data_IF_988224946601
#
_entry.id   IF_988224946601
#
_cell.length_a   1.000
_cell.length_b   1.000
_cell.length_c   1.000
_cell.angle_alpha   90.00
_cell.angle_beta   90.00
_cell.angle_gamma   90.00
#
_symmetry.space_group_name_H-M   'P 1'
#
loop_
_entity.id
_entity.type
_entity.pdbx_description
1 polymer ?
#
# COMPACT_ATOMS: atom_id res chain seq x y z
N UNK A 1 -1.49 30.25 27.65
CA UNK A 1 -1.21 29.82 26.41
C UNK A 1 -2.02 31.01 25.22
N UNK A 2 -1.03 31.13 24.49
CA UNK A 2 -1.49 32.22 23.56
C UNK A 2 -2.93 30.84 22.73
N UNK A 3 -3.80 31.47 22.53
CA UNK A 3 -4.85 30.98 21.45
C UNK A 3 -4.02 30.89 20.25
N UNK A 4 -3.48 30.03 19.96
CA UNK A 4 -3.28 29.39 18.55
C UNK A 4 -4.28 29.66 17.29
N UNK A 5 -4.37 30.54 16.54
CA UNK A 5 -5.45 31.37 15.57
C UNK A 5 -5.26 30.21 14.55
N UNK A 6 -5.81 28.91 14.75
CA UNK A 6 -5.11 27.55 13.82
C UNK A 6 -6.26 28.22 12.53
N UNK A 7 -5.97 28.27 11.53
CA UNK A 7 -6.95 28.31 10.34
C UNK A 7 -6.78 26.87 9.67
N UNK A 8 -8.22 26.09 9.42
CA UNK A 8 -8.27 24.51 8.83
C UNK A 8 -9.14 24.97 7.39
N UNK A 9 -8.63 24.64 6.64
CA UNK A 9 -8.99 24.68 5.50
C UNK A 9 -8.36 23.46 4.41
N UNK A 10 -9.25 23.17 3.12
CA UNK A 10 -8.00 22.44 1.61
C UNK A 10 -7.02 23.16 1.91
N UNK A 11 -6.24 22.33 1.26
CA UNK A 11 -4.93 22.46 0.90
C UNK A 11 -4.63 22.49 -1.28
N UNK A 12 -4.10 23.56 -1.67
CA UNK A 12 -3.98 23.02 -2.97
C UNK A 12 -2.47 23.11 -3.29
N UNK A 13 -2.21 23.06 -4.62
CA UNK A 13 -0.90 23.07 -5.00
C UNK A 13 -0.04 23.45 -4.34
N UNK A 14 -0.47 24.83 -4.22
CA UNK A 14 0.94 25.78 -3.83
C UNK A 14 1.41 25.28 -2.04
N UNK A 15 0.67 24.79 -1.31
CA UNK A 15 0.99 24.16 0.01
C UNK A 15 1.77 23.13 0.01
N UNK A 16 2.14 22.03 -1.11
CA UNK A 16 3.25 21.47 -1.15
C UNK A 16 4.47 21.58 -0.41
N UNK A 17 5.38 22.14 -0.56
CA UNK A 17 6.37 22.80 0.21
C UNK A 17 6.13 23.07 1.47
N UNK A 18 4.80 23.78 1.70
CA UNK A 18 4.52 23.21 3.59
C UNK A 18 4.31 22.10 3.99
N UNK A 19 3.70 21.49 3.13
CA UNK A 19 3.68 19.78 3.41
C UNK A 19 4.52 19.22 3.43
N UNK A 20 5.55 19.10 2.63
CA UNK A 20 6.86 18.82 2.83
C UNK A 20 7.33 19.14 4.09
N UNK A 21 8.26 20.53 4.41
CA UNK A 21 8.01 20.98 5.66
C UNK A 21 7.76 20.13 6.79
N UNK A 22 5.90 20.13 6.70
CA UNK A 22 5.79 19.59 7.97
C UNK A 22 5.97 17.87 7.67
N UNK A 23 6.23 16.80 7.08
CA UNK A 23 6.46 15.79 6.51
C UNK A 23 7.93 15.42 7.33
N UNK A 24 8.49 16.83 7.08
CA UNK A 24 9.97 16.54 7.73
C UNK A 24 10.20 16.93 9.26
N UNK A 25 9.24 17.15 9.89
CA UNK A 25 9.36 18.31 10.97
C UNK A 25 8.91 17.01 11.59
N UNK A 26 7.98 16.32 11.54
CA UNK A 26 7.36 15.22 11.87
C UNK A 26 8.10 13.87 11.89
N UNK A 27 8.80 13.33 10.83
CA UNK A 27 9.69 11.69 10.20
C UNK A 27 10.63 12.33 10.40
N UNK A 28 11.76 13.58 10.06
CA UNK A 28 13.07 14.00 9.81
C UNK A 28 13.47 13.82 8.73
N UNK A 29 12.81 13.27 7.78
CA UNK A 29 13.31 12.88 6.50
C UNK A 29 12.34 13.68 5.42
N UNK A 30 12.86 13.65 3.76
CA UNK A 30 12.39 14.16 3.18
C UNK A 30 12.07 12.81 1.87
N UNK A 31 11.19 13.32 1.27
CA UNK A 31 10.72 12.40 0.05
C UNK A 31 10.55 13.31 -1.06
N UNK A 32 11.30 12.56 -2.26
CA UNK A 32 11.47 13.49 -3.26
C UNK A 32 10.11 14.15 -3.53
N UNK A 33 10.49 15.26 -4.28
CA UNK A 33 9.28 15.98 -4.42
C UNK A 33 8.37 15.42 -5.56
N UNK A 34 8.83 14.59 -6.60
CA UNK A 34 8.16 13.87 -7.90
C UNK A 34 7.54 13.07 -7.29
N UNK A 35 7.76 12.27 -6.25
CA UNK A 35 6.87 11.42 -5.42
C UNK A 35 5.79 11.95 -4.39
N UNK A 36 5.37 13.25 -3.87
CA UNK A 36 4.87 13.82 -3.37
C UNK A 36 3.79 14.45 -4.51
N UNK A 37 4.54 14.95 -5.87
CA UNK A 37 3.10 15.04 -6.77
C UNK A 37 2.42 14.26 -7.47
N UNK A 38 3.13 12.86 -7.79
CA UNK A 38 2.68 11.79 -8.00
C UNK A 38 1.63 11.28 -6.85
N UNK A 39 1.60 11.14 -5.88
CA UNK A 39 0.67 10.64 -4.37
C UNK A 39 -0.09 11.64 -4.64
N UNK A 40 0.06 13.28 -4.61
CA UNK A 40 -1.35 14.03 -3.91
C UNK A 40 -1.95 14.67 -5.65
N UNK A 41 -1.00 14.86 -6.44
CA UNK A 41 -1.81 15.76 -7.46
C UNK A 41 -1.84 14.56 -8.76
N UNK A 42 -1.17 13.18 -8.94
CA UNK A 42 -0.70 12.30 -10.26
C UNK A 42 -2.05 11.59 -10.34
N UNK A 43 -2.81 11.44 -9.42
CA UNK A 43 -3.97 10.46 -9.66
C UNK A 43 -4.89 10.80 -10.73
N UNK A 44 -5.18 9.81 -11.79
CA UNK A 44 -6.23 9.65 -12.66
C UNK A 44 -7.71 9.83 -12.32
N UNK A 45 -8.44 9.68 -10.97
CA UNK A 45 -9.19 9.74 -10.21
C UNK A 45 -9.25 11.04 -9.18
N UNK A 46 -8.33 12.06 -9.81
CA UNK A 46 -8.70 13.85 -9.44
C UNK A 46 -7.86 13.65 -8.14
N UNK A 47 -7.81 15.36 -7.62
CA UNK A 47 -6.82 15.13 -6.35
C UNK A 47 -7.48 15.12 -5.11
N UNK A 48 -6.08 14.68 -4.62
CA UNK A 48 -6.52 14.05 -3.10
C UNK A 48 -7.13 14.94 -2.40
N UNK A 49 -8.21 14.89 -1.87
CA UNK A 49 -8.42 15.82 -0.33
C UNK A 49 -7.56 15.56 0.20
N UNK A 50 -6.69 17.21 0.78
CA UNK A 50 -6.07 17.64 1.93
C UNK A 50 -6.56 18.19 3.11
N UNK A 51 -6.82 18.34 3.83
CA UNK A 51 -7.40 19.64 4.84
C UNK A 51 -5.76 19.69 5.52
N UNK A 52 -5.76 20.91 5.98
CA UNK A 52 -4.13 21.40 6.59
C UNK A 52 -4.93 22.28 7.68
N UNK A 53 -4.32 22.33 8.85
CA UNK A 53 -4.15 23.52 9.93
C UNK A 53 -2.69 24.14 9.51
N UNK A 54 -3.22 25.62 9.59
CA UNK A 54 -2.17 26.40 9.37
C UNK A 54 -2.29 27.66 10.70
N UNK A 55 -0.89 27.86 11.14
CA UNK A 55 -0.66 28.85 11.47
C UNK A 55 0.57 29.63 11.24
N UNK A 56 0.19 31.20 10.93
CA UNK A 56 0.79 32.18 10.12
C UNK A 56 1.25 30.97 8.60
N UNK A 57 2.93 30.97 8.72
CA UNK A 57 3.63 30.82 7.24
C UNK A 57 3.98 29.15 7.60
N UNK A 58 3.48 28.50 8.30
CA UNK A 58 3.52 27.14 8.70
C UNK A 58 2.19 26.33 9.15
N UNK A 59 2.62 25.05 9.36
CA UNK A 59 1.74 23.70 9.15
C UNK A 59 1.55 23.33 10.45
N UNK A 60 0.55 23.31 11.16
CA UNK A 60 0.59 22.40 12.61
C UNK A 60 -0.28 20.61 12.40
N UNK A 61 -0.58 20.58 11.11
CA UNK A 61 -1.37 19.22 10.50
C UNK A 61 -1.59 19.22 9.38
N UNK A 62 -1.66 18.20 8.44
CA UNK A 62 -2.08 17.74 7.39
C UNK A 62 -2.70 16.33 8.14
N UNK A 63 -3.83 16.47 6.77
CA UNK A 63 -4.61 14.91 6.96
C UNK A 63 -5.04 15.12 5.35
N UNK A 64 -4.84 13.34 4.71
CA UNK A 64 -5.31 13.30 3.51
C UNK A 64 -5.59 12.11 3.19
N UNK A 65 -6.56 11.96 1.69
CA UNK A 65 -6.84 10.68 1.51
C UNK A 65 -6.88 10.77 -0.09
N UNK A 66 -6.21 9.80 -0.35
CA UNK A 66 -6.27 8.81 -1.63
C UNK A 66 -7.58 8.23 -2.37
N UNK A 67 -8.00 9.19 -3.59
CA UNK A 67 -8.99 8.24 -4.14
C UNK A 67 -8.55 6.95 -5.03
N UNK A 68 -9.71 6.61 -4.91
CA UNK A 68 -9.46 5.29 -5.59
C UNK A 68 -11.33 4.47 -5.68
N UNK A 69 -11.17 3.95 -6.99
CA UNK A 69 -12.47 3.45 -6.97
C UNK A 69 -12.31 1.60 -6.77
N UNK A 70 -13.25 1.41 -5.58
CA UNK A 70 -13.83 0.28 -5.04
C UNK A 70 -14.49 -0.88 -5.89
N UNK A 71 -14.40 -2.02 -5.95
CA UNK A 71 -15.91 -3.16 -6.35
C UNK A 71 -16.23 -3.47 -5.03
N UNK A 72 -17.50 -2.74 -5.13
CA UNK A 72 -18.13 -3.65 -3.48
C UNK A 72 -19.56 -4.32 -4.32
N UNK A 73 -19.60 -5.61 -3.29
CA UNK A 73 -20.98 -6.47 -4.19
C UNK A 73 -20.94 -6.16 -5.63
N UNK A 74 -19.66 -6.21 -6.77
CA UNK A 74 -19.77 -6.17 -8.17
C UNK A 74 -20.13 -4.63 -8.49
N UNK A 75 -20.20 -3.67 -7.70
CA UNK A 75 -20.29 -2.03 -7.85
C UNK A 75 -19.76 -1.28 -7.55
N UNK A 76 -19.20 -0.12 -8.73
CA UNK A 76 -18.38 0.09 -8.49
C UNK A 76 -18.47 1.48 -7.53
N UNK A 77 -17.69 1.62 -6.33
CA UNK A 77 -18.30 2.88 -5.30
C UNK A 77 -16.29 3.56 -5.37
N UNK A 78 -16.93 5.20 -5.59
CA UNK A 78 -15.80 6.06 -5.18
C UNK A 78 -15.60 5.49 -3.74
N UNK A 79 -14.31 6.02 -3.76
CA UNK A 79 -13.50 5.44 -2.19
C UNK A 79 -12.29 6.24 -2.38
N UNK A 80 -11.53 6.01 -1.28
CA UNK A 80 -10.49 6.50 -0.63
C UNK A 80 -9.61 6.25 0.69
N UNK A 81 -8.08 5.80 0.21
CA UNK A 81 -7.55 5.35 1.01
C UNK A 81 -7.12 6.51 2.16
N UNK A 82 -7.31 6.61 3.75
CA UNK A 82 -6.51 7.32 4.44
C UNK A 82 -4.90 7.54 4.72
N UNK A 83 -4.18 8.49 4.46
CA UNK A 83 -2.87 8.71 4.82
C UNK A 83 -2.14 9.94 4.82
N UNK A 84 -0.62 10.07 5.50
CA UNK A 84 -0.31 11.03 5.42
C UNK A 84 -0.90 11.14 6.89
N UNK A 85 -1.40 11.42 7.79
CA UNK A 85 -1.82 11.87 9.02
C UNK A 85 -1.04 12.73 10.05
N UNK A 86 -0.83 13.79 9.55
CA UNK A 86 0.10 14.54 10.25
C UNK A 86 0.05 14.92 11.54
N UNK A 87 0.73 15.80 12.75
CA UNK A 87 0.52 16.45 13.52
C UNK A 87 1.68 17.07 14.00
N UNK A 88 2.37 18.21 13.88
CA UNK A 88 3.71 18.60 14.01
C UNK A 88 3.89 18.42 15.54
N UNK A 89 5.17 18.18 16.23
CA UNK A 89 5.19 17.60 17.42
C UNK A 89 4.74 19.14 18.34
N UNK A 90 4.78 20.62 18.50
CA UNK A 90 4.44 21.30 18.77
C UNK A 90 2.77 21.34 18.90
N UNK A 91 2.03 20.81 18.34
CA UNK A 91 0.63 21.30 18.52
C UNK A 91 0.18 19.75 18.42
N UNK A 92 0.59 18.84 19.10
CA UNK A 92 0.29 17.66 19.85
C UNK A 92 -0.66 17.92 20.99
N UNK A 93 -1.84 17.18 20.83
CA UNK A 93 -2.34 17.16 22.53
C UNK A 93 -3.64 18.08 22.29
N UNK A 94 -3.48 18.95 20.96
CA UNK A 94 -5.06 20.25 21.04
C UNK A 94 -6.26 19.87 19.65
N UNK A 95 -6.20 18.39 19.65
CA UNK A 95 -7.12 17.92 19.00
C UNK A 95 -7.19 18.03 17.61
N UNK A 96 -6.23 18.55 17.17
CA UNK A 96 -6.09 18.55 15.67
C UNK A 96 -6.32 18.07 14.89
N UNK A 97 -6.18 16.55 14.76
CA UNK A 97 -6.31 15.55 14.39
C UNK A 97 -7.40 15.48 13.90
N UNK A 98 -8.32 15.52 14.59
CA UNK A 98 -10.37 15.45 14.54
C UNK A 98 -10.75 16.48 13.94
N UNK A 99 -10.07 17.69 14.09
CA UNK A 99 -10.90 18.67 12.94
C UNK A 99 -10.59 18.65 11.98
N UNK A 100 -8.81 18.01 11.61
CA UNK A 100 -8.63 17.92 9.99
C UNK A 100 -8.96 16.69 9.25
N UNK A 101 -9.44 15.49 10.18
CA UNK A 101 -10.21 14.37 9.56
C UNK A 101 -11.69 14.89 9.23
N UNK A 102 -12.35 15.95 9.88
CA UNK A 102 -13.44 16.16 9.76
C UNK A 102 -13.74 17.26 8.55
N UNK A 103 -13.22 18.09 8.04
CA UNK A 103 -12.62 19.01 7.22
C UNK A 103 -12.52 17.82 6.16
N UNK A 104 -11.43 17.26 6.18
CA UNK A 104 -10.94 16.03 5.28
C UNK A 104 -11.91 15.34 4.02
N UNK A 105 -13.35 15.38 5.22
CA UNK A 105 -14.27 14.03 5.07
C UNK A 105 -15.36 14.92 4.79
N UNK A 106 -15.72 16.29 4.64
CA UNK A 106 -16.78 17.06 3.71
C UNK A 106 -15.79 17.38 2.78
N UNK A 107 -14.75 17.78 2.41
CA UNK A 107 -13.88 17.86 1.36
C UNK A 107 -14.43 16.55 0.13
N UNK A 108 -14.00 15.01 1.08
CA UNK A 108 -14.13 13.90 0.35
C UNK A 108 -15.53 13.59 -0.43
N UNK A 109 -17.20 14.13 0.22
CA UNK A 109 -17.98 14.06 0.24
C UNK A 109 -18.44 15.01 -1.09
N UNK A 110 -18.06 15.95 -0.88
CA UNK A 110 -18.33 16.75 -1.65
C UNK A 110 -17.22 16.55 -3.11
N UNK A 111 -16.54 15.22 -3.10
CA UNK A 111 -15.91 14.93 -4.61
C UNK A 111 -16.68 13.63 -4.87
N UNK A 112 -17.70 13.49 -3.90
CA UNK A 112 -18.43 11.90 -4.41
C UNK A 112 -17.78 10.89 -3.58
N UNK A 113 -16.72 11.12 -3.53
CA UNK A 113 -15.83 9.51 -2.16
C UNK A 113 -17.28 9.46 -0.83
N UNK A 114 -16.99 8.33 -0.96
CA UNK A 114 -18.30 7.55 -0.16
C UNK A 114 -18.01 6.44 1.02
N UNK A 115 -16.57 5.98 0.70
CA UNK A 115 -15.96 4.70 1.61
C UNK A 115 -14.63 5.41 1.62
N UNK A 116 -14.20 5.31 3.08
CA UNK A 116 -12.55 5.50 3.16
C UNK A 116 -12.58 3.75 4.15
N UNK A 117 -11.03 3.62 3.54
CA UNK A 117 -10.36 2.84 4.27
C UNK A 117 -8.84 2.97 5.08
N UNK A 118 -8.69 2.40 5.59
CA UNK A 118 -7.01 2.79 6.12
C UNK A 118 -6.49 1.64 7.42
N UNK A 119 -4.91 1.99 7.01
CA UNK A 119 -4.17 1.22 8.11
C UNK A 119 -3.37 1.95 9.24
N UNK A 120 -4.54 2.12 10.20
CA UNK A 120 -4.01 3.09 11.41
C UNK A 120 -2.71 2.21 11.88
N UNK A 121 -1.62 2.99 12.50
CA UNK A 121 -0.55 2.73 13.42
C UNK A 121 -1.10 2.62 14.76
N UNK A 122 -0.36 2.36 15.92
CA UNK A 122 -0.66 2.57 17.32
C UNK A 122 -1.30 3.59 17.96
N UNK A 123 -0.28 4.57 17.07
CA UNK A 123 -1.07 5.82 18.02
C UNK A 123 -1.89 6.67 16.99
N UNK A 124 -2.27 6.66 15.84
CA UNK A 124 -3.57 6.84 15.00
C UNK A 124 -4.42 6.07 15.26
N UNK A 125 -4.67 4.87 15.58
CA UNK A 125 -5.54 4.06 15.45
C UNK A 125 -6.56 4.48 16.72
N UNK A 126 -6.53 4.49 18.10
CA UNK A 126 -7.53 5.19 19.19
C UNK A 126 -8.43 6.08 18.61
N UNK A 127 -7.41 7.20 17.79
CA UNK A 127 -8.30 8.25 17.48
C UNK A 127 -9.15 8.54 16.00
N UNK A 128 -8.77 7.18 15.26
CA UNK A 128 -9.96 6.58 14.07
C UNK A 128 -11.04 6.05 14.64
N UNK A 129 -10.84 5.33 15.37
CA UNK A 129 -12.16 4.18 16.04
C UNK A 129 -12.50 4.85 17.27
N UNK A 130 -12.25 5.82 18.26
CA UNK A 130 -13.32 5.99 19.55
C UNK A 130 -13.53 7.39 18.83
N UNK A 131 -12.88 8.53 18.46
CA UNK A 131 -12.90 9.85 17.62
C UNK A 131 -14.13 10.25 16.75
N UNK A 132 -13.28 9.43 15.65
CA UNK A 132 -13.69 9.56 14.08
C UNK A 132 -14.68 8.71 13.44
N UNK A 133 -15.60 7.67 14.68
CA UNK A 133 -16.71 6.73 14.15
C UNK A 133 -15.95 6.05 12.45
N UNK A 134 -14.62 5.49 12.61
CA UNK A 134 -14.35 4.08 11.96
C UNK A 134 -14.28 2.97 12.82
N UNK A 135 -14.35 1.72 11.51
CA UNK A 135 -14.76 0.58 12.56
C UNK A 135 -13.53 -0.56 12.20
N UNK A 136 -13.38 -0.78 12.82
CA UNK A 136 -12.20 -2.15 13.01
C UNK A 136 -12.84 -3.22 12.39
N UNK A 137 -12.95 -3.50 11.15
CA UNK A 137 -13.44 -4.67 10.80
C UNK A 137 -12.77 -6.21 10.98
N UNK A 138 -10.88 -6.29 10.61
CA UNK A 138 -10.11 -7.16 11.37
C UNK A 138 -8.68 -6.76 11.05
N UNK A 139 -7.87 -7.57 10.89
CA UNK A 139 -6.40 -7.71 10.71
C UNK A 139 -6.48 -8.26 9.24
N UNK A 140 -5.11 -7.43 8.59
CA UNK A 140 -4.68 -8.33 7.69
C UNK A 140 -3.06 -8.39 7.79
N UNK A 141 -2.98 -9.85 7.99
CA UNK A 141 -1.86 -10.70 7.68
C UNK A 141 -0.13 -9.66 6.62
N UNK A 142 0.89 -9.54 7.54
CA UNK A 142 1.87 -9.17 7.18
C UNK A 142 2.70 -10.21 6.90
N UNK A 143 3.11 -10.96 5.55
CA UNK A 143 3.91 -11.42 4.89
C UNK A 143 5.27 -11.69 5.15
N UNK A 144 6.35 -11.91 5.53
CA UNK A 144 7.83 -12.00 4.97
C UNK A 144 8.49 -13.27 4.91
N UNK A 145 9.34 -13.28 4.12
CA UNK A 145 10.11 -14.11 3.46
C UNK A 145 11.69 -13.84 3.35
N UNK A 146 12.41 -13.97 4.59
CA UNK A 146 13.62 -13.99 4.39
C UNK A 146 14.78 -14.30 3.32
N UNK A 147 15.60 -13.29 2.69
CA UNK A 147 16.03 -13.79 1.27
C UNK A 147 17.32 -13.43 1.52
N UNK A 148 18.59 -12.27 2.16
CA UNK A 148 19.55 -12.55 2.12
C UNK A 148 19.80 -11.86 3.79
N UNK A 149 19.84 -12.40 5.20
CA UNK A 149 20.44 -12.59 6.25
C UNK A 149 21.49 -11.94 6.58
N UNK A 150 22.41 -12.17 5.66
CA UNK A 150 24.23 -11.66 5.92
C UNK A 150 24.07 -10.02 5.44
N UNK A 151 22.88 -9.65 5.39
CA UNK A 151 23.06 -8.12 4.68
C UNK A 151 22.67 -6.97 5.81
N UNK A 152 22.23 -8.14 7.09
CA UNK A 152 21.72 -6.98 7.90
C UNK A 152 22.40 -6.50 8.77
N UNK A 153 22.34 -4.89 9.48
CA UNK A 153 23.61 -4.23 10.21
C UNK A 153 23.72 -4.70 11.13
N UNK A 154 22.70 -5.50 11.71
CA UNK A 154 22.45 -5.69 13.37
C UNK A 154 23.03 -7.23 13.56
N UNK A 155 23.23 -7.99 12.49
CA UNK A 155 23.57 -8.99 12.57
C UNK A 155 25.39 -9.51 12.60
N UNK A 156 26.11 -10.00 13.52
CA UNK A 156 27.41 -10.00 13.68
C UNK A 156 28.02 -10.52 12.01
N UNK A 157 28.91 -10.27 11.26
CA UNK A 157 29.16 -10.68 9.81
C UNK A 157 29.31 -12.49 9.70
N UNK A 158 30.15 -12.41 10.94
CA UNK A 158 30.62 -14.18 11.24
C UNK A 158 29.26 -15.33 11.34
N UNK A 159 27.94 -14.65 11.54
CA UNK A 159 26.84 -15.69 11.66
C UNK A 159 26.17 -15.27 10.08
N UNK A 160 26.77 -14.27 9.20
CA UNK A 160 25.83 -14.12 7.63
C UNK A 160 25.76 -15.44 7.16
N UNK A 161 26.77 -16.06 6.59
CA UNK A 161 26.73 -17.39 5.94
C UNK A 161 26.15 -17.79 6.85
N UNK A 162 26.09 -18.83 8.21
CA UNK A 162 24.70 -19.59 8.49
C UNK A 162 23.48 -19.29 8.26
N UNK A 163 23.25 -18.20 8.57
CA UNK A 163 21.64 -17.41 8.12
C UNK A 163 21.65 -18.05 6.78
N UNK A 164 22.11 -17.21 5.90
CA UNK A 164 21.87 -17.72 4.20
C UNK A 164 22.18 -19.19 3.94
N UNK A 165 22.48 -19.99 5.02
CA UNK A 165 22.67 -21.59 4.16
C UNK A 165 21.09 -21.59 4.75
N UNK A 166 20.46 -21.60 5.97
CA UNK A 166 19.16 -21.35 6.52
C UNK A 166 18.44 -21.10 5.45
N UNK A 167 18.13 -19.45 5.07
CA UNK A 167 17.36 -19.00 4.00
C UNK A 167 17.45 -19.96 2.48
N UNK A 168 18.74 -20.88 2.47
CA UNK A 168 18.61 -21.35 1.04
C UNK A 168 17.87 -22.83 1.39
N UNK A 169 17.57 -22.97 2.36
CA UNK A 169 16.68 -24.10 2.33
C UNK A 169 15.00 -23.76 2.46
N UNK A 170 15.06 -22.82 2.40
CA UNK A 170 13.15 -22.12 2.08
C UNK A 170 12.89 -22.53 0.91
N UNK A 171 11.59 -22.72 0.53
CA UNK A 171 10.93 -23.54 -0.33
C UNK A 171 11.16 -21.88 -1.10
N UNK A 172 10.99 -22.46 -2.59
CA UNK A 172 11.49 -21.21 -3.79
C UNK A 172 10.11 -21.17 -4.93
N UNK A 173 9.65 -22.65 -4.68
CA UNK A 173 8.53 -22.88 -5.96
C UNK A 173 9.79 -23.03 -7.11
N UNK A 174 8.46 -23.25 -8.34
CA UNK A 174 9.25 -23.47 -9.57
C UNK A 174 8.84 -22.72 -10.36
N UNK A 175 9.36 -22.53 -11.90
CA UNK A 175 9.13 -22.21 -12.51
C UNK A 175 8.62 -23.20 -14.04
N UNK A 176 9.13 -24.09 -13.39
CA UNK A 176 9.16 -25.44 -14.60
C UNK A 176 7.36 -25.33 -15.05
N UNK A 177 7.33 -25.59 -16.73
CA UNK A 177 6.59 -25.77 -17.23
C UNK A 177 5.69 -24.23 -17.89
N UNK A 178 6.17 -23.09 -17.12
CA UNK A 178 5.59 -21.88 -17.73
C UNK A 178 7.05 -21.51 -18.45
N UNK A 179 7.06 -20.13 -19.27
CA UNK A 179 7.46 -19.36 -19.63
C UNK A 179 7.53 -18.03 -18.97
N UNK A 180 8.46 -17.93 -18.09
CA UNK A 180 9.14 -16.72 -17.17
C UNK A 180 9.55 -15.41 -17.66
N UNK A 181 8.80 -14.23 -17.95
CA UNK A 181 9.56 -13.49 -18.43
C UNK A 181 9.59 -11.55 -17.90
N UNK A 182 9.88 -10.70 -18.16
CA UNK A 182 9.93 -9.48 -17.49
C UNK A 182 9.77 -8.23 -18.65
N UNK A 183 8.95 -8.59 -20.03
CA UNK A 183 9.01 -7.85 -20.73
C UNK A 183 7.16 -8.19 -21.20
N UNK A 184 7.02 -6.80 -20.65
CA UNK A 184 5.46 -6.06 -21.01
C UNK A 184 4.51 -6.41 -21.92
N UNK A 185 3.53 -7.17 -21.44
CA UNK A 185 2.50 -8.14 -22.60
C UNK A 185 1.81 -7.11 -23.51
N UNK A 186 1.22 -7.02 -24.48
CA UNK A 186 -0.02 -6.17 -24.72
C UNK A 186 -1.17 -5.73 -23.60
N UNK A 187 -1.60 -4.58 -23.74
CA UNK A 187 -2.46 -3.85 -22.90
C UNK A 187 -3.95 -5.20 -22.76
N UNK A 188 -4.09 -5.53 -24.35
CA UNK A 188 -5.53 -6.00 -24.14
C UNK A 188 -5.02 -7.43 -23.48
N UNK A 189 -3.77 -7.61 -23.79
CA UNK A 189 -3.31 -9.53 -22.90
C UNK A 189 -3.54 -9.15 -21.21
N UNK A 190 -3.06 -8.02 -20.67
CA UNK A 190 -3.21 -8.12 -19.89
C UNK A 190 -4.31 -7.87 -19.23
N UNK A 191 -5.24 -6.96 -19.51
CA UNK A 191 -6.28 -6.77 -19.00
C UNK A 191 -7.22 -8.00 -19.44
N UNK A 192 -7.12 -8.54 -19.86
CA UNK A 192 -7.28 -10.26 -19.98
C UNK A 192 -7.11 -10.90 -18.56
N UNK A 193 -5.92 -10.74 -18.11
CA UNK A 193 -5.44 -11.03 -16.62
C UNK A 193 -6.16 -10.45 -15.64
N UNK A 194 -6.12 -9.43 -16.06
CA UNK A 194 -6.94 -8.26 -14.51
C UNK A 194 -8.05 -8.72 -14.58
N UNK A 195 -9.16 -9.29 -15.85
CA UNK A 195 -10.48 -9.57 -15.37
C UNK A 195 -10.32 -11.41 -14.85
N UNK A 196 -9.85 -12.15 -15.23
CA UNK A 196 -9.27 -13.31 -14.76
C UNK A 196 -9.19 -13.35 -13.23
N UNK A 197 -8.11 -12.43 -12.75
CA UNK A 197 -7.51 -12.39 -11.62
C UNK A 197 -8.86 -12.32 -10.46
N UNK A 198 -9.57 -11.29 -11.14
CA UNK A 198 -10.76 -10.89 -10.06
C UNK A 198 -11.78 -11.58 -9.83
N UNK A 199 -12.24 -13.14 -10.52
CA UNK A 199 -12.76 -13.89 -10.17
C UNK A 199 -12.53 -14.86 -8.90
N UNK A 200 -11.35 -14.77 -8.40
CA UNK A 200 -10.78 -14.92 -6.72
C UNK A 200 -11.22 -13.71 -6.40
N UNK A 201 -11.60 -12.95 -6.54
CA UNK A 201 -11.96 -12.01 -5.60
C UNK A 201 -12.74 -12.00 -4.67
N UNK A 202 -12.96 -11.41 -3.79
CA UNK A 202 -13.82 -11.25 -2.60
C UNK A 202 -14.62 -10.29 -2.92
N UNK A 203 -16.10 -9.91 -2.56
CA UNK A 203 -16.81 -8.57 -2.85
C UNK A 203 -16.70 -7.47 -2.65
N UNK A 204 -15.65 -7.20 -1.55
CA UNK A 204 -14.88 -5.43 -1.63
C UNK A 204 -13.38 -5.63 -2.13
N UNK A 205 -12.83 -5.20 -2.79
CA UNK A 205 -11.53 -5.13 -3.13
C UNK A 205 -11.47 -3.83 -4.13
N UNK A 206 -10.35 -3.26 -4.11
CA UNK A 206 -9.49 -1.91 -4.74
C UNK A 206 -9.99 -2.37 -6.38
N UNK A 207 -10.72 -1.69 -7.50
CA UNK A 207 -10.80 -1.87 -8.74
C UNK A 207 -9.79 -1.59 -9.44
N UNK A 208 -8.95 -2.87 -10.02
CA UNK A 208 -7.98 -3.18 -10.59
C UNK A 208 -8.16 -2.90 -12.26
N UNK A 209 -8.13 -1.73 -12.71
CA UNK A 209 -8.42 -1.58 -14.01
C UNK A 209 -6.87 -1.34 -14.78
N UNK A 210 -6.59 -1.48 -16.05
CA UNK A 210 -5.26 -0.98 -16.28
C UNK A 210 -4.85 0.43 -16.10
N UNK A 211 -5.60 0.96 -16.13
CA UNK A 211 -5.57 2.73 -16.17
C UNK A 211 -4.56 2.42 -14.67
N UNK A 212 -5.77 2.41 -13.50
CA UNK A 212 -4.93 1.95 -12.02
C UNK A 212 -3.74 1.76 -12.13
N UNK A 213 -3.48 0.31 -12.39
CA UNK A 213 -2.25 -0.37 -12.68
C UNK A 213 -1.18 0.53 -12.99
N UNK A 214 -1.19 1.32 -14.25
CA UNK A 214 -0.48 1.78 -14.99
C UNK A 214 -0.18 3.23 -14.12
N UNK A 215 -0.91 3.66 -13.14
CA UNK A 215 -0.81 4.90 -12.34
C UNK A 215 0.03 4.62 -11.51
N UNK A 216 -0.64 3.39 -10.43
CA UNK A 216 -0.38 3.19 -9.18
C UNK A 216 1.30 2.02 -9.34
N UNK A 217 1.81 1.88 -10.62
CA UNK A 217 3.06 0.91 -10.64
C UNK A 217 3.95 1.99 -11.59
N UNK A 218 3.19 2.88 -12.36
CA UNK A 218 3.69 3.47 -13.54
C UNK A 218 5.77 3.96 -12.50
N UNK A 219 5.43 4.87 -11.89
CA UNK A 219 6.46 5.62 -11.86
C UNK A 219 6.53 6.05 -9.83
N UNK A 220 7.56 5.94 -9.64
CA UNK A 220 8.31 6.60 -8.56
C UNK A 220 9.21 7.30 -8.98
N UNK A 221 10.09 7.58 -8.85
CA UNK A 221 11.89 8.68 -8.57
C UNK A 221 12.18 7.12 -7.10
N UNK A 222 11.50 6.65 -6.57
CA UNK A 222 11.66 5.79 -5.27
C UNK A 222 11.75 4.59 -5.35
N UNK A 223 10.19 4.17 -6.27
CA UNK A 223 10.06 2.77 -6.13
C UNK A 223 9.80 2.47 -7.84
N UNK A 224 10.92 1.80 -8.33
CA UNK A 224 10.81 0.80 -9.28
C UNK A 224 10.50 -0.19 -9.14
N UNK A 225 9.25 -0.14 -9.58
CA UNK A 225 8.24 -1.40 -9.69
C UNK A 225 8.90 -2.20 -10.84
N UNK A 226 8.99 -3.52 -10.46
CA UNK A 226 9.34 -4.36 -11.72
C UNK A 226 8.27 -5.20 -11.45
N UNK A 227 8.07 -5.51 -13.18
CA UNK A 227 6.72 -6.71 -12.93
C UNK A 227 7.82 -8.27 -13.81
N UNK A 228 6.99 -9.40 -13.30
CA UNK A 228 7.32 -10.57 -13.87
C UNK A 228 5.63 -10.91 -14.31
N UNK A 229 6.10 -12.05 -15.66
CA UNK A 229 5.15 -12.02 -16.54
C UNK A 229 4.82 -13.31 -16.63
N UNK A 230 3.84 -14.25 -16.43
CA UNK A 230 3.74 -16.11 -16.54
C UNK A 230 3.21 -16.28 -18.01
N UNK A 231 3.43 -17.16 -18.73
CA UNK A 231 3.04 -17.70 -19.89
C UNK A 231 2.86 -19.47 -19.94
N UNK A 232 2.10 -19.61 -20.49
CA UNK A 232 1.10 -20.85 -20.56
C UNK A 232 0.91 -21.09 -21.77
N UNK A 233 1.91 -21.70 -23.01
CA UNK A 233 0.85 -21.74 -24.28
C UNK A 233 0.86 -20.44 -24.89
N UNK A 234 1.60 -19.50 -24.49
CA UNK A 234 1.82 -18.26 -25.21
C UNK A 234 0.45 -17.69 -24.72
N UNK A 235 -0.65 -18.02 -23.86
CA UNK A 235 -1.32 -17.06 -22.97
C UNK A 235 -0.98 -16.67 -22.13
N UNK A 236 -0.96 -15.32 -21.75
CA UNK A 236 -0.77 -14.44 -19.85
C UNK A 236 -1.53 -15.70 -19.03
N UNK A 237 -1.32 -15.90 -18.15
CA UNK A 237 -2.08 -16.47 -16.81
C UNK A 237 -1.77 -16.26 -15.47
N UNK A 238 -0.18 -15.31 -15.23
CA UNK A 238 -0.33 -14.89 -14.04
C UNK A 238 0.87 -13.95 -14.62
N UNK A 239 0.87 -12.27 -13.24
CA UNK A 239 2.40 -11.92 -13.15
C UNK A 239 1.86 -11.59 -12.20
N UNK A 240 3.28 -10.59 -11.39
CA UNK A 240 3.45 -10.36 -9.96
C UNK A 240 4.47 -8.87 -10.26
N UNK A 241 4.03 -8.14 -9.42
CA UNK A 241 4.97 -6.73 -9.24
C UNK A 241 5.43 -6.70 -7.77
N UNK A 242 6.89 -5.95 -8.33
CA UNK A 242 7.78 -5.78 -6.35
C UNK A 242 8.65 -4.79 -7.16
N UNK A 243 8.70 -4.13 -5.93
CA UNK A 243 10.13 -3.04 -5.86
C UNK A 243 10.92 -3.27 -4.53
N UNK A 244 12.16 -2.43 -4.91
CA UNK A 244 12.66 -1.93 -3.41
C UNK A 244 12.16 -0.91 -3.32
N UNK A 245 11.72 -0.64 -1.91
CA UNK A 245 11.96 0.46 -1.11
C UNK A 245 13.39 1.14 -0.93
N UNK A 246 14.12 1.92 -1.50
CA UNK A 246 14.97 2.77 -0.73
C UNK A 246 14.22 3.14 0.30
N UNK A 247 15.28 2.72 1.55
CA UNK A 247 14.10 3.57 2.54
C UNK A 247 14.88 4.87 2.79
N UNK A 248 13.48 5.81 2.50
CA UNK A 248 13.45 7.20 3.06
C UNK A 248 13.67 7.35 4.64
N UNK A 249 13.29 5.86 5.16
CA UNK A 249 13.15 6.62 6.70
C UNK A 249 14.80 6.03 7.18
N UNK A 250 15.71 5.57 6.60
CA UNK A 250 16.95 5.25 7.35
C UNK A 250 17.75 5.39 6.02
N UNK A 251 18.91 5.53 6.03
CA UNK A 251 19.91 6.20 4.79
C UNK A 251 20.70 4.80 5.15
N UNK A 252 20.99 4.38 5.77
CA UNK A 252 22.01 3.26 5.95
C UNK A 252 21.36 2.07 6.74
N UNK A 253 19.56 1.91 6.32
CA UNK A 253 19.28 0.25 6.63
C UNK A 253 18.81 -0.78 5.68
N UNK A 254 19.13 -1.67 5.68
CA UNK A 254 18.60 -3.19 5.14
C UNK A 254 17.02 -3.08 4.01
N UNK A 255 17.51 -3.26 2.08
CA UNK A 255 16.97 -3.10 1.33
C UNK A 255 15.75 -3.79 1.72
N UNK A 256 14.79 -3.28 1.66
CA UNK A 256 13.32 -4.43 1.74
C UNK A 256 12.73 -4.49 0.54
N UNK A 257 12.63 -5.53 0.11
CA UNK A 257 11.43 -6.00 -1.10
C UNK A 257 10.37 -6.39 -0.68
N UNK A 258 9.44 -5.55 -1.74
CA UNK A 258 8.18 -5.87 -1.32
C UNK A 258 7.05 -6.10 -2.51
N UNK A 259 6.41 -7.52 -2.37
CA UNK A 259 5.48 -8.05 -3.38
C UNK A 259 4.49 -7.32 -3.49
N UNK A 260 4.13 -6.52 -4.25
CA UNK A 260 2.81 -5.07 -3.98
C UNK A 260 1.60 -5.66 -5.00
N UNK A 261 2.02 -6.88 -5.61
CA UNK A 261 0.87 -7.17 -6.67
C UNK A 261 1.20 -8.58 -7.18
N UNK A 262 0.07 -9.13 -7.01
CA UNK A 262 0.70 -10.98 -7.62
C UNK A 262 -1.45 -10.92 -8.37
N UNK A 263 -1.20 -11.40 -9.67
CA UNK A 263 -2.16 -11.68 -10.49
C UNK A 263 -2.29 -12.95 -11.07
N UNK A 264 -3.67 -13.17 -11.07
CA UNK A 264 -3.23 -14.74 -11.68
C UNK A 264 -4.93 -14.96 -10.78
N UNK A 265 -5.25 -16.46 -11.27
CA UNK A 265 -6.66 -17.74 -11.05
C UNK A 265 -6.30 -18.88 -10.47
N UNK A 266 -5.02 -19.44 -10.82
CA UNK A 266 -4.35 -20.61 -10.22
C UNK A 266 -3.19 -20.66 -9.68
N UNK A 267 -3.13 -21.20 -8.56
CA UNK A 267 -1.81 -21.31 -7.44
C UNK A 267 -0.11 -21.65 -8.55
N UNK A 268 -0.48 -22.29 -8.99
CA UNK A 268 1.14 -22.93 -9.41
C UNK A 268 2.03 -21.51 -10.44
N UNK A 269 1.07 -21.06 -11.83
CA UNK A 269 1.27 -20.06 -12.17
C UNK A 269 1.95 -19.03 -11.13
N UNK A 270 1.02 -18.50 -10.43
CA UNK A 270 1.59 -17.08 -9.57
C UNK A 270 2.81 -17.48 -8.72
N UNK A 271 2.88 -19.41 -8.45
CA UNK A 271 4.18 -19.98 -7.67
C UNK A 271 5.22 -19.38 -9.00
N UNK A 272 4.86 -19.42 -10.15
CA UNK A 272 6.35 -19.14 -10.71
C UNK A 272 6.47 -17.72 -10.96
N UNK A 273 5.39 -17.13 -10.71
CA UNK A 273 5.94 -15.61 -10.82
C UNK A 273 6.83 -15.06 -9.33
N UNK A 274 6.03 -15.45 -8.35
CA UNK A 274 7.04 -15.20 -6.89
C UNK A 274 8.23 -16.05 -6.97
N UNK A 275 8.20 -16.96 -7.44
CA UNK A 275 9.74 -17.70 -7.77
C UNK A 275 10.94 -17.20 -8.17
N UNK A 276 10.25 -16.23 -9.65
CA UNK A 276 11.15 -15.22 -10.25
C UNK A 276 11.46 -13.90 -9.63
N UNK A 277 10.14 -13.39 -9.05
CA UNK A 277 10.52 -12.52 -8.03
C UNK A 277 11.51 -12.71 -6.96
N UNK A 278 11.58 -13.78 -6.37
CA UNK A 278 12.33 -14.27 -5.34
C UNK A 278 13.60 -14.23 -5.85
N UNK A 279 14.29 -14.61 -6.86
CA UNK A 279 15.49 -14.82 -7.53
C UNK A 279 16.06 -13.31 -7.94
N UNK A 280 15.20 -12.60 -8.32
CA UNK A 280 15.24 -11.32 -9.00
C UNK A 280 15.73 -10.32 -7.36
N UNK A 281 15.33 -10.59 -6.39
CA UNK A 281 15.62 -9.94 -4.94
C UNK A 281 16.75 -10.20 -4.50
N UNK A 282 17.15 -11.66 -4.72
CA UNK A 282 18.38 -12.49 -4.43
C UNK A 282 19.71 -11.83 -4.58
N UNK A 283 19.41 -11.62 -6.68
CA UNK A 283 20.15 -10.39 -7.05
C UNK A 283 20.52 -8.94 -6.86
N UNK A 284 19.28 -8.81 -6.27
CA UNK A 284 19.41 -7.00 -5.77
C UNK A 284 19.89 -7.02 -4.19
N UNK A 285 20.15 -8.11 -3.15
CA UNK A 285 20.43 -8.56 -2.12
C UNK A 285 19.80 -7.79 -1.08
N UNK A 286 18.40 -7.93 -1.40
CA UNK A 286 17.54 -7.52 -0.57
C UNK A 286 17.32 -8.66 0.82
N UNK A 287 16.96 -7.79 1.75
CA UNK A 287 17.26 -8.45 3.11
C UNK A 287 15.74 -9.56 3.23
N UNK A 288 14.57 -9.12 2.62
CA UNK A 288 13.90 -9.67 2.87
C UNK A 288 12.46 -9.58 1.45
N UNK A 289 11.72 -10.15 1.35
CA UNK A 289 10.44 -10.03 0.51
C UNK A 289 9.58 -9.88 1.50
N UNK A 290 8.45 -8.79 1.50
CA UNK A 290 7.71 -8.82 2.10
C UNK A 290 6.23 -8.38 1.66
N UNK A 291 5.23 -9.01 2.17
CA UNK A 291 4.21 -7.92 2.08
C UNK A 291 2.49 -8.19 2.53
N UNK A 292 1.24 -7.16 2.55
CA UNK A 292 0.69 -7.11 3.10
C UNK A 292 -0.63 -7.98 2.49
N UNK A 293 -1.29 -9.18 2.45
CA UNK A 293 -2.36 -9.83 2.28
C UNK A 293 -3.19 -10.48 3.36
N UNK A 294 -4.54 -10.45 3.02
CA UNK A 294 -6.00 -11.43 3.51
C UNK A 294 -6.42 -12.73 2.33
N UNK A 295 -6.13 -11.97 0.65
CA UNK A 295 -6.31 -13.17 -0.26
C UNK A 295 -6.21 -14.44 0.47
N UNK A 296 -6.94 -14.94 0.40
CA UNK A 296 -7.03 -16.95 0.27
C UNK A 296 -5.69 -17.83 -0.53
N UNK A 297 -6.30 -17.01 -2.21
CA UNK A 297 -5.12 -17.65 -2.53
C UNK A 297 -3.87 -17.77 -2.91
N UNK A 298 -3.84 -16.07 -2.54
CA UNK A 298 -2.35 -15.77 -2.66
C UNK A 298 -1.48 -16.07 -1.29
N UNK A 299 -2.25 -16.28 0.13
CA UNK A 299 -1.84 -16.64 0.80
C UNK A 299 -1.19 -18.16 0.82
N UNK A 300 -2.09 -19.13 0.16
CA UNK A 300 -1.53 -20.26 -0.55
C UNK A 300 -0.21 -20.51 -1.10
N UNK A 301 -0.07 -19.25 -1.72
CA UNK A 301 1.28 -19.21 -2.91
C UNK A 301 1.92 -18.85 -1.96
N UNK A 302 1.72 -17.81 -1.00
CA UNK A 302 3.21 -17.37 -0.14
C UNK A 302 3.41 -18.49 0.68
N UNK A 303 2.78 -19.02 1.04
CA UNK A 303 2.94 -20.37 2.15
C UNK A 303 4.54 -21.33 0.99
N UNK A 304 3.70 -21.76 0.19
CA UNK A 304 4.58 -22.83 -0.99
C UNK A 304 5.57 -22.16 -0.77
N UNK A 305 6.16 -20.68 -1.40
CA UNK A 305 7.34 -20.28 -1.66
C UNK A 305 7.78 -19.73 -0.51
N UNK A 306 7.75 -19.83 0.99
CA UNK A 306 8.48 -19.85 1.83
C UNK A 306 8.29 -18.33 2.69
N UNK A 307 7.43 -17.92 2.51
CA UNK A 307 6.94 -16.60 3.33
C UNK A 307 6.16 -17.45 4.72
N UNK A 308 6.62 -16.32 5.86
CA UNK A 308 5.74 -16.64 6.67
C UNK A 308 4.58 -15.44 7.80
N UNK A 309 3.75 -15.25 8.28
CA UNK A 309 2.81 -14.48 8.84
C UNK A 309 4.35 -14.19 9.98
N UNK A 310 4.41 -12.39 10.02
CA UNK A 310 4.89 -11.80 10.77
C UNK A 310 4.56 -11.15 11.89
N UNK A 311 3.26 -10.41 11.23
CA UNK A 311 2.00 -9.11 12.10
C UNK A 311 1.40 -9.24 11.51
N UNK A 312 0.23 -8.34 12.33
CA UNK A 312 -0.71 -7.84 11.84
C UNK A 312 -1.29 -6.78 11.32
N UNK A 313 -1.99 -6.06 10.64
CA UNK A 313 -2.19 -4.45 10.64
C UNK A 313 -3.16 -4.27 10.57
N UNK A 314 -4.10 -3.36 11.62
CA UNK A 314 -5.63 -3.28 11.50
C UNK A 314 -5.86 -2.39 10.06
N UNK A 315 -7.27 -2.71 9.92
CA UNK A 315 -7.95 -2.68 8.84
C UNK A 315 -9.05 -1.99 9.04
N UNK A 316 -9.39 -0.78 8.46
CA UNK A 316 -10.69 0.22 9.62
C UNK A 316 -11.11 0.68 7.95
N UNK A 317 -12.15 0.20 8.32
CA UNK A 317 -13.23 1.28 7.27
C UNK A 317 -14.32 2.31 7.63
N UNK A 318 -14.63 3.15 7.06
CA UNK A 318 -15.48 4.17 7.49
C UNK A 318 -16.49 4.44 5.82
N UNK A 319 -17.54 4.84 6.16
CA UNK A 319 -18.75 5.13 5.20
C UNK A 319 -18.85 6.82 5.79
N UNK A 320 -18.96 7.51 4.41
CA UNK A 320 -18.90 9.12 4.80
C UNK A 320 -20.38 9.06 4.27
N UNK A 321 -20.86 8.19 3.63
CA UNK A 321 -22.57 8.24 3.04
C UNK A 321 -23.11 7.31 3.40
N UNK A 322 -24.56 7.07 3.83
CA UNK A 322 -25.10 5.59 3.74
C UNK A 322 -25.02 5.02 2.19
N UNK A 323 -24.38 3.86 2.08
CA UNK A 323 -24.32 3.32 1.12
C UNK A 323 -24.91 2.04 1.13
N UNK A 324 -26.22 1.06 0.38
CA UNK A 324 -26.38 0.26 0.78
C UNK A 324 -26.05 -1.31 1.01
N UNK A 325 -24.96 -0.91 1.35
CA UNK A 325 -23.78 -2.37 1.51
C UNK A 325 -22.94 -2.22 2.89
N UNK A 326 -24.03 -1.24 3.84
CA UNK A 326 -23.16 -1.21 5.03
C UNK A 326 -22.05 -2.47 5.91
N UNK A 327 -23.46 -3.69 6.04
CA UNK A 327 -22.94 -4.67 6.44
C UNK A 327 -22.26 -5.60 5.92
N UNK A 328 -21.84 -5.11 4.24
CA UNK A 328 -21.19 -6.29 3.33
C UNK A 328 -19.54 -5.67 4.05
N UNK A 329 -19.34 -4.38 4.05
CA UNK A 329 -18.66 -3.34 4.31
C UNK A 329 -17.29 -3.88 5.61
N UNK A 330 -18.23 -3.60 6.72
CA UNK A 330 -17.87 -4.54 7.93
C UNK A 330 -17.25 -5.47 8.12
N UNK A 331 -17.93 -6.39 7.28
CA UNK A 331 -17.27 -7.87 7.48
C UNK A 331 -15.71 -7.84 6.59
N UNK A 332 -15.02 -8.30 7.51
CA UNK A 332 -13.23 -8.76 7.38
C UNK A 332 -12.93 -9.72 6.14
N UNK A 333 -14.02 -10.82 6.40
CA UNK A 333 -14.06 -11.62 5.74
C UNK A 333 -14.29 -11.50 3.42
N UNK A 334 -15.06 -10.03 3.93
CA UNK A 334 -15.28 -9.83 2.27
C UNK A 334 -14.52 -9.25 1.30
N UNK A 335 -13.28 -8.52 2.13
CA UNK A 335 -12.42 -7.97 2.03
C UNK A 335 -11.23 -8.63 1.43
N UNK A 336 -10.44 -8.13 -0.03
CA UNK A 336 -9.25 -8.61 -0.73
C UNK A 336 -8.76 -7.74 -0.48
N UNK A 337 -7.55 -7.60 0.09
CA UNK A 337 -6.21 -6.81 0.32
C UNK A 337 -4.76 -7.09 -0.07
N UNK A 338 -4.23 -6.29 -0.56
CA UNK A 338 -3.09 -6.90 -1.43
C UNK A 338 -1.73 -5.67 -0.79
N UNK A 339 -0.05 -5.74 -0.81
CA UNK A 339 0.06 -4.73 -0.66
C UNK A 339 0.32 -3.24 -1.96
N UNK A 340 -0.10 -3.34 -2.82
CA UNK A 340 -0.57 -2.27 -3.98
C UNK A 340 -1.16 -1.87 -3.28
N UNK A 341 -2.29 -2.34 -2.47
CA UNK A 341 -3.57 -1.61 -1.93
C UNK A 341 -3.14 -0.81 -1.02
N UNK A 342 -2.44 -0.52 -0.18
CA UNK A 342 -1.78 0.47 0.68
C UNK A 342 -0.39 1.20 0.29
N UNK A 343 -0.24 2.57 0.75
CA UNK A 343 0.13 3.75 0.76
C UNK A 343 1.68 3.52 0.74
N UNK A 344 2.31 2.91 2.04
CA UNK A 344 3.40 2.54 2.75
C UNK A 344 4.40 1.25 1.56
N UNK A 345 3.77 0.69 0.35
CA UNK A 345 3.89 -0.35 0.11
C UNK A 345 4.56 0.16 -1.25
#
# INVERSE_FOLDING_TARGET
MEKTNLQIREAHAEDLNLIRTLYFDVWGYNRPIEYDKWRFFGSNLGLCPIAVAQDGNRLAGAYSLWPINLKIMGKTVFGAQSMDTMSHPNYRGQGIFTFLAKECYSIAKERGIRVLYGFPNQNSYPGFVRKLGWTHTGDVTHWVRPICLSEHQKIPKIFGPVLNAVVKILPKGRETGFEVTSEAPTGKNFQKLLLLSKRSYKNCHIDRTLEWINWRYSISAHNSYRWVYVYRDRKLIAAGAWGIKDSFWDSEVDKRAHLVELLGEEVEPMVAAVSAIIKQTINKKALVLETLCNHELISKVLMRVGFFKYRKAPFIVRELEECNFSGELLKHENWCIMGGDIDTF
#
